data_IF_579970358436
#
_entry.id   IF_579970358436
#
_cell.length_a   1.000
_cell.length_b   1.000
_cell.length_c   1.000
_cell.angle_alpha   90.00
_cell.angle_beta   90.00
_cell.angle_gamma   90.00
#
_symmetry.space_group_name_H-M   'P 1'
#
loop_
_entity.id
_entity.type
_entity.pdbx_description
1 polymer ?
#
# COMPACT_ATOMS: atom_id res chain seq x y z
N UNK A 1 -1.39 -20.94 -29.11
CA UNK A 1 -1.07 -20.34 -28.95
C UNK A 1 -2.14 -19.72 -27.71
N UNK A 2 -1.18 -18.95 -27.01
CA UNK A 2 -1.81 -18.66 -25.57
C UNK A 2 -3.09 -17.54 -26.25
N UNK A 3 -4.26 -17.40 -25.62
CA UNK A 3 -5.59 -16.76 -25.94
C UNK A 3 -5.22 -14.87 -25.04
N UNK A 4 -5.09 -14.07 -26.63
CA UNK A 4 -4.60 -12.67 -25.99
C UNK A 4 -6.37 -12.28 -25.61
N UNK A 5 -6.48 -11.02 -24.23
CA UNK A 5 -7.59 -10.47 -23.89
C UNK A 5 -7.26 -8.91 -24.25
N UNK A 6 -7.70 -8.41 -24.80
CA UNK A 6 -7.55 -6.93 -25.51
C UNK A 6 -8.30 -6.12 -24.70
N UNK A 7 -7.62 -4.91 -24.00
CA UNK A 7 -7.57 -4.05 -23.13
C UNK A 7 -9.35 -3.26 -23.99
N UNK A 8 -10.27 -3.05 -23.32
CA UNK A 8 -11.25 -1.69 -24.32
C UNK A 8 -10.56 -0.60 -24.43
N UNK A 9 -9.59 -0.09 -23.38
CA UNK A 9 -9.12 1.03 -23.40
C UNK A 9 -7.89 1.29 -24.46
N UNK A 10 -8.09 2.12 -25.35
CA UNK A 10 -7.15 2.33 -26.54
C UNK A 10 -5.78 2.95 -25.90
N UNK A 11 -5.21 2.66 -27.18
CA UNK A 11 -3.43 3.26 -27.20
C UNK A 11 -3.86 4.41 -28.02
N UNK A 12 -2.78 5.63 -27.52
CA UNK A 12 -2.93 6.45 -28.30
C UNK A 12 -2.14 6.54 -30.24
N UNK A 13 -1.40 4.90 -29.76
CA UNK A 13 -0.50 4.93 -31.26
C UNK A 13 -0.27 3.63 -31.23
N UNK A 14 -0.33 2.69 -31.89
CA UNK A 14 -0.19 1.52 -32.02
C UNK A 14 -1.13 0.29 -31.58
N UNK A 15 -0.70 -1.13 -31.48
CA UNK A 15 -1.97 -1.65 -30.79
C UNK A 15 -2.21 -1.72 -29.41
N UNK A 16 -3.33 -2.27 -29.14
CA UNK A 16 -4.01 -2.19 -27.61
C UNK A 16 -3.38 -3.06 -26.92
N UNK A 17 -3.03 -2.96 -25.74
CA UNK A 17 -2.49 -3.36 -24.76
C UNK A 17 -3.48 -4.55 -24.55
N UNK A 18 -3.15 -5.58 -24.20
CA UNK A 18 -3.66 -6.86 -23.73
C UNK A 18 -2.92 -7.93 -22.19
N UNK A 19 -3.86 -8.57 -22.05
CA UNK A 19 -3.11 -9.84 -21.02
C UNK A 19 -3.82 -11.48 -21.50
N UNK A 20 -2.72 -12.04 -20.66
CA UNK A 20 -2.89 -13.63 -21.17
C UNK A 20 -3.58 -13.74 -19.40
N UNK A 21 -4.68 -14.72 -20.15
CA UNK A 21 -5.78 -15.16 -18.80
C UNK A 21 -4.93 -16.16 -17.99
N UNK A 22 -4.53 -16.98 -18.93
CA UNK A 22 -3.53 -18.85 -18.99
C UNK A 22 -2.52 -18.70 -17.25
N UNK A 23 -1.59 -17.33 -17.36
CA UNK A 23 -0.61 -17.36 -16.22
C UNK A 23 -1.04 -16.72 -14.99
N UNK A 24 -2.13 -15.94 -15.62
CA UNK A 24 -2.78 -15.65 -14.04
C UNK A 24 -3.85 -16.27 -13.18
N UNK A 25 -4.24 -17.27 -14.38
CA UNK A 25 -5.24 -18.46 -13.31
C UNK A 25 -5.18 -19.09 -12.18
N UNK A 26 -3.74 -19.54 -12.22
CA UNK A 26 -3.19 -19.69 -10.73
C UNK A 26 -3.24 -19.49 -9.95
N UNK A 27 -2.65 -18.00 -10.14
CA UNK A 27 -2.58 -17.32 -9.21
C UNK A 27 -3.78 -16.55 -8.18
N UNK A 28 -4.99 -16.74 -9.09
CA UNK A 28 -6.43 -16.16 -9.03
C UNK A 28 -7.16 -17.55 -7.87
N UNK A 29 -6.84 -18.76 -8.50
CA UNK A 29 -7.46 -20.12 -8.18
C UNK A 29 -6.73 -19.86 -6.65
N UNK A 30 -5.68 -19.36 -6.17
CA UNK A 30 -5.06 -19.66 -5.23
C UNK A 30 -5.76 -18.43 -4.02
N UNK A 31 -5.62 -16.98 -4.55
CA UNK A 31 -5.77 -15.82 -4.14
C UNK A 31 -7.79 -16.24 -3.42
N UNK A 32 -8.31 -16.96 -4.30
CA UNK A 32 -9.81 -17.04 -4.22
C UNK A 32 -10.17 -17.19 -2.71
N UNK A 33 -9.70 -18.45 -2.28
CA UNK A 33 -9.68 -19.06 -0.96
C UNK A 33 -9.06 -17.93 0.31
N UNK A 34 -8.03 -17.16 0.41
CA UNK A 34 -7.63 -16.00 1.02
C UNK A 34 -8.81 -15.04 1.36
N UNK A 35 -9.37 -14.47 0.02
CA UNK A 35 -10.60 -13.78 -0.30
C UNK A 35 -11.59 -13.99 0.44
N UNK A 36 -12.54 -15.28 0.25
CA UNK A 36 -12.87 -15.77 1.01
C UNK A 36 -13.01 -15.81 2.25
N UNK A 37 -11.75 -16.59 2.93
CA UNK A 37 -11.44 -16.60 4.70
C UNK A 37 -11.14 -14.59 5.02
N UNK A 38 -10.87 -13.32 4.79
CA UNK A 38 -10.76 -12.54 4.83
C UNK A 38 -12.24 -11.65 4.58
N UNK A 39 -13.43 -11.99 4.01
CA UNK A 39 -14.48 -11.45 4.12
C UNK A 39 -15.15 -12.26 5.52
N UNK A 40 -14.78 -13.34 6.00
CA UNK A 40 -15.38 -13.76 7.20
C UNK A 40 -15.18 -13.27 8.69
N UNK A 41 -13.81 -12.56 8.69
CA UNK A 41 -13.24 -11.82 9.42
C UNK A 41 -13.76 -10.41 9.98
N UNK A 42 -14.80 -10.04 8.75
CA UNK A 42 -15.54 -8.80 9.17
C UNK A 42 -14.64 -7.70 10.07
N UNK A 43 -13.73 -7.14 10.08
CA UNK A 43 -12.85 -5.94 10.71
C UNK A 43 -12.62 -5.08 9.97
N UNK A 44 -13.60 -4.62 9.27
CA UNK A 44 -14.08 -3.51 8.12
C UNK A 44 -12.75 -1.73 9.79
N UNK A 45 -13.69 -2.10 10.57
CA UNK A 45 -13.39 -0.90 11.75
C UNK A 45 -11.49 -0.62 11.89
N UNK A 46 -11.52 -1.79 12.03
CA UNK A 46 -9.75 -2.38 12.53
C UNK A 46 -9.34 -1.95 11.20
N UNK A 47 -9.16 -2.25 10.26
CA UNK A 47 -8.59 -2.24 8.88
C UNK A 47 -8.69 -0.49 8.50
N UNK A 48 -9.82 0.00 9.00
CA UNK A 48 -9.62 1.09 8.34
C UNK A 48 -8.37 1.94 9.35
N UNK A 49 -8.52 2.08 10.52
CA UNK A 49 -7.35 2.45 11.51
C UNK A 49 -5.79 2.03 11.41
N UNK A 50 -5.94 1.05 10.86
CA UNK A 50 -4.03 0.52 10.54
C UNK A 50 -3.74 0.87 9.11
N UNK A 51 -4.94 1.04 8.09
CA UNK A 51 -4.67 1.62 6.92
C UNK A 51 -4.14 2.56 6.66
N UNK A 52 -4.42 3.66 7.72
CA UNK A 52 -3.72 5.14 6.75
C UNK A 52 -2.29 4.90 7.54
N UNK A 53 -1.63 5.20 8.19
CA UNK A 53 -0.10 5.11 8.59
C UNK A 53 0.60 3.78 7.71
N UNK A 54 0.42 2.58 7.62
CA UNK A 54 1.00 1.89 6.83
C UNK A 54 1.17 1.82 5.58
N UNK A 55 -0.25 2.34 4.82
CA UNK A 55 -0.25 2.49 3.28
C UNK A 55 0.39 4.06 2.87
N UNK A 56 -0.32 4.86 3.68
CA UNK A 56 0.70 6.17 4.03
C UNK A 56 1.93 6.01 3.43
N UNK A 57 2.64 5.40 4.49
CA UNK A 57 4.07 5.14 4.33
C UNK A 57 4.98 4.33 3.09
N UNK A 58 3.98 3.10 2.78
CA UNK A 58 4.26 2.26 1.67
C UNK A 58 3.81 2.92 0.23
N UNK A 59 2.84 4.37 0.00
CA UNK A 59 2.36 4.89 -1.13
C UNK A 59 3.68 5.97 -0.90
N UNK A 60 4.41 6.30 -0.25
CA UNK A 60 5.25 7.41 -0.08
C UNK A 60 6.38 6.87 -0.05
N UNK A 61 7.09 5.21 -0.23
CA UNK A 61 7.82 4.69 -0.24
C UNK A 61 8.28 3.92 -1.69
N UNK A 62 7.20 4.09 -2.35
CA UNK A 62 7.13 4.15 -3.66
C UNK A 62 7.44 4.74 -4.42
N UNK A 63 7.39 6.18 -4.08
CA UNK A 63 7.98 7.25 -4.89
C UNK A 63 9.61 6.99 -3.94
N UNK A 64 10.17 6.79 -3.45
CA UNK A 64 11.25 6.64 -2.88
C UNK A 64 11.62 7.23 -1.65
N UNK A 65 10.37 8.09 -0.76
CA UNK A 65 10.83 8.62 0.69
C UNK A 65 10.49 7.66 1.55
N UNK A 66 11.15 7.36 2.31
CA UNK A 66 11.55 6.46 3.43
C UNK A 66 10.97 7.13 4.81
N UNK A 67 10.10 7.59 4.75
CA UNK A 67 9.54 7.90 5.88
C UNK A 67 9.00 7.17 7.10
N UNK A 68 9.35 7.72 8.23
CA UNK A 68 9.13 6.40 9.51
C UNK A 68 7.62 6.38 9.48
N UNK A 69 6.96 5.58 10.58
CA UNK A 69 5.79 5.21 10.58
C UNK A 69 5.26 6.46 12.50
N UNK A 70 6.53 6.69 12.56
CA UNK A 70 6.13 7.65 13.93
C UNK A 70 5.98 8.70 13.49
N UNK A 71 6.50 9.42 12.25
CA UNK A 71 6.77 11.12 12.05
C UNK A 71 4.89 10.85 10.91
N UNK A 72 4.68 9.60 10.46
CA UNK A 72 3.40 9.62 10.04
C UNK A 72 1.94 9.92 10.97
N UNK A 73 2.30 9.47 11.68
CA UNK A 73 1.54 9.60 12.87
C UNK A 73 1.12 10.85 13.52
N UNK A 74 2.45 11.29 14.03
CA UNK A 74 2.83 12.84 14.55
C UNK A 74 2.11 13.77 13.63
N UNK A 75 1.96 13.54 12.20
CA UNK A 75 1.81 14.29 11.28
C UNK A 75 -0.03 14.04 11.26
N UNK A 76 -0.04 12.84 11.13
CA UNK A 76 -2.07 12.73 11.31
C UNK A 76 -2.68 13.20 12.78
N UNK A 77 -1.79 13.11 13.63
CA UNK A 77 -2.20 13.73 14.87
C UNK A 77 -2.08 15.05 14.87
N UNK A 78 -1.93 15.63 14.23
CA UNK A 78 -1.46 17.34 14.50
C UNK A 78 -0.47 17.52 15.81
N UNK A 79 0.28 16.93 15.61
CA UNK A 79 1.78 17.38 17.06
C UNK A 79 3.03 17.62 16.17
N UNK A 80 2.56 19.00 15.35
CA UNK A 80 3.53 18.71 13.90
C UNK A 80 4.24 19.94 14.34
N UNK A 81 4.68 20.36 14.99
CA UNK A 81 5.08 22.24 15.68
C UNK A 81 6.47 21.61 15.77
N UNK A 82 7.05 20.50 15.32
CA UNK A 82 7.78 19.89 15.74
C UNK A 82 8.86 19.43 14.52
N UNK A 83 8.22 19.30 13.67
CA UNK A 83 8.66 18.49 12.02
C UNK A 83 8.91 19.88 11.17
N UNK A 84 10.77 19.92 11.48
CA UNK A 84 11.24 20.99 10.43
C UNK A 84 11.20 20.92 8.85
N UNK A 85 10.66 20.01 8.65
CA UNK A 85 10.41 19.54 6.82
C UNK A 85 9.41 20.18 6.62
N UNK A 86 8.95 21.21 5.54
CA UNK A 86 7.69 21.49 5.41
C UNK A 86 6.74 20.63 4.44
N UNK A 87 7.61 20.17 3.46
CA UNK A 87 7.92 19.25 2.12
C UNK A 87 7.17 17.97 2.67
N UNK A 88 7.73 17.33 3.98
CA UNK A 88 7.39 16.08 4.15
C UNK A 88 6.41 16.08 4.57
N UNK A 89 5.96 16.82 5.72
CA UNK A 89 4.13 17.15 5.84
C UNK A 89 3.49 16.94 5.20
N UNK A 90 3.66 18.12 4.46
CA UNK A 90 2.76 18.54 3.49
C UNK A 90 2.04 17.01 2.32
N UNK A 91 3.56 16.23 1.96
CA UNK A 91 3.18 15.55 1.63
C UNK A 91 2.10 13.81 2.43
N UNK A 92 3.08 14.24 3.72
CA UNK A 92 1.99 13.22 4.21
C UNK A 92 0.79 13.77 4.43
N UNK A 93 0.47 14.62 4.75
CA UNK A 93 -1.18 15.30 4.90
C UNK A 93 -1.77 14.97 3.39
N UNK A 94 -1.18 15.43 2.49
CA UNK A 94 -2.09 15.56 1.17
C UNK A 94 -2.86 13.70 1.05
N UNK A 95 -1.42 13.03 1.28
CA UNK A 95 -2.04 11.43 1.01
C UNK A 95 -3.13 10.72 2.09
N UNK A 96 -2.74 11.65 3.03
CA UNK A 96 -3.84 11.25 4.56
C UNK A 96 -5.68 11.84 3.94
N UNK A 97 -5.38 13.17 3.47
CA UNK A 97 -6.71 14.16 3.06
C UNK A 97 -6.66 13.47 2.01
N UNK A 98 -6.59 12.74 0.76
CA UNK A 98 -6.95 11.69 -0.45
C UNK A 98 -7.45 10.70 0.20
N UNK A 99 -6.73 10.23 0.96
CA UNK A 99 -7.58 8.67 1.72
C UNK A 99 -8.88 8.72 1.96
N UNK A 100 -8.99 10.04 2.80
CA UNK A 100 -10.62 10.49 3.43
C UNK A 100 -11.26 10.82 2.78
N UNK A 101 -10.76 11.81 1.75
CA UNK A 101 -11.58 12.26 0.34
C UNK A 101 -12.45 11.08 -0.38
N UNK A 102 -11.73 9.37 -0.60
CA UNK A 102 -12.16 8.52 -1.61
C UNK A 102 -12.76 8.19 -0.59
N UNK A 103 -12.86 7.77 0.98
CA UNK A 103 -13.64 6.95 1.70
C UNK A 103 -15.23 7.85 1.72
N UNK A 104 -15.22 8.98 1.66
CA UNK A 104 -16.57 10.03 1.32
C UNK A 104 -17.30 9.91 0.18
N UNK A 105 -16.38 9.70 -1.03
CA UNK A 105 -16.59 10.36 -2.41
C UNK A 105 -17.22 8.76 -2.69
N UNK A 106 -18.44 8.41 -3.45
CA UNK A 106 -18.52 7.31 -4.52
C UNK A 106 -18.44 6.97 -5.85
N UNK A 107 -18.62 8.98 -6.42
CA UNK A 107 -18.68 8.94 -8.05
C UNK A 107 -17.17 9.06 -8.48
N UNK A 108 -17.04 8.55 -9.50
CA UNK A 108 -15.27 8.42 -10.20
C UNK A 108 -15.65 8.79 -11.37
N UNK A 109 -15.05 9.71 -12.10
CA UNK A 109 -15.30 10.87 -13.07
C UNK A 109 -14.26 11.78 -13.07
N UNK A 110 -14.43 12.70 -13.85
CA UNK A 110 -12.94 13.68 -14.35
C UNK A 110 -13.05 14.41 -13.31
N UNK A 111 -14.54 15.10 -12.86
CA UNK A 111 -14.28 16.31 -11.62
C UNK A 111 -13.73 15.87 -10.31
N UNK A 112 -14.59 14.76 -9.98
CA UNK A 112 -13.61 14.18 -8.38
C UNK A 112 -12.39 13.31 -8.88
N UNK A 113 -12.03 13.24 -10.04
CA UNK A 113 -10.35 13.15 -10.47
C UNK A 113 -9.69 14.15 -9.86
N UNK A 114 -10.10 15.09 -10.50
CA UNK A 114 -9.34 16.85 -10.18
C UNK A 114 -9.28 16.81 -8.78
N UNK A 115 -10.28 16.94 -8.38
CA UNK A 115 -10.58 17.30 -6.93
C UNK A 115 -9.41 16.52 -6.10
N UNK A 116 -9.62 15.27 -6.30
CA UNK A 116 -8.51 14.28 -5.44
C UNK A 116 -6.76 14.61 -6.30
N UNK A 117 -6.80 15.02 -6.96
CA UNK A 117 -5.44 15.47 -7.95
C UNK A 117 -5.37 16.80 -6.76
N UNK A 118 -6.02 17.58 -6.75
CA UNK A 118 -6.00 19.00 -6.09
C UNK A 118 -4.72 18.66 -4.96
N UNK A 119 -5.92 17.81 -4.12
CA UNK A 119 -5.93 17.64 -2.49
C UNK A 119 -4.43 16.59 -2.69
N UNK A 120 -3.92 15.93 -3.33
CA UNK A 120 -2.82 14.84 -3.82
C UNK A 120 -1.92 15.38 -3.68
N UNK A 121 -1.50 16.57 -4.50
CA UNK A 121 -0.77 17.82 -5.13
C UNK A 121 -0.48 19.29 -4.71
N UNK A 122 -1.28 19.88 -3.28
CA UNK A 122 -1.72 20.48 -2.45
C UNK A 122 -0.42 21.43 -2.35
N UNK A 123 0.41 22.54 -2.25
CA UNK A 123 1.42 22.90 -2.08
C UNK A 123 2.71 22.08 -2.49
N UNK A 124 2.75 21.41 -3.52
CA UNK A 124 4.20 20.03 -3.66
C UNK A 124 4.06 20.65 -5.54
N UNK A 125 3.21 21.15 -6.41
CA UNK A 125 4.11 21.70 -7.84
C UNK A 125 4.77 22.59 -7.76
N UNK A 126 5.70 22.68 -8.74
CA UNK A 126 6.53 23.87 -8.91
C UNK A 126 5.73 24.76 -9.60
N UNK A 127 6.58 26.15 -10.01
CA UNK A 127 5.30 27.74 -10.66
C UNK A 127 4.89 27.05 -12.15
N UNK A 128 6.05 26.28 -13.00
CA UNK A 128 5.78 25.77 -13.95
C UNK A 128 4.53 25.12 -14.49
N UNK A 129 4.69 23.98 -13.13
CA UNK A 129 3.07 23.05 -13.39
C UNK A 129 2.32 23.28 -13.11
N UNK A 130 2.31 24.80 -12.42
CA UNK A 130 0.73 25.10 -11.90
C UNK A 130 0.15 26.05 -13.27
N UNK A 131 1.09 26.88 -13.87
CA UNK A 131 0.73 27.04 -14.68
C UNK A 131 0.38 26.96 -16.20
N UNK A 132 0.81 25.83 -16.30
CA UNK A 132 0.48 24.59 -17.39
C UNK A 132 -0.55 23.93 -17.27
N UNK A 133 -1.03 23.87 -16.01
CA UNK A 133 -2.40 22.85 -16.06
C UNK A 133 -3.37 23.16 -16.46
N UNK A 134 -4.16 22.73 -17.18
CA UNK A 134 -5.57 22.55 -17.78
C UNK A 134 -6.64 22.86 -16.81
N UNK A 135 -7.90 22.96 -17.59
CA UNK A 135 -9.14 22.82 -16.77
C UNK A 135 -8.72 21.17 -15.91
N UNK A 136 -8.59 20.46 -16.37
CA UNK A 136 -8.42 18.92 -15.72
C UNK A 136 -6.92 18.03 -15.60
N UNK A 137 -6.46 18.60 -16.87
CA UNK A 137 -5.28 17.88 -17.53
C UNK A 137 -4.30 18.65 -17.58
N UNK A 138 -2.97 18.15 -17.36
CA UNK A 138 -1.79 18.99 -18.32
C UNK A 138 -2.01 19.55 -19.64
N UNK A 139 -1.22 20.68 -19.95
CA UNK A 139 -1.86 21.52 -21.49
C UNK A 139 -0.14 21.43 -22.59
N UNK A 140 0.93 20.58 -21.42
CA UNK A 140 1.88 20.22 -22.15
C UNK A 140 2.60 19.51 -21.71
N UNK A 141 3.69 18.54 -22.84
CA UNK A 141 4.63 17.19 -22.42
C UNK A 141 5.18 17.64 -21.12
N UNK A 142 5.40 16.40 -20.06
CA UNK A 142 6.44 16.00 -19.46
C UNK A 142 7.33 15.55 -19.93
N UNK A 143 8.79 15.66 -19.40
CA UNK A 143 10.04 15.10 -19.71
C UNK A 143 10.44 14.77 -18.94
N UNK A 144 11.49 13.65 -19.13
CA UNK A 144 12.47 13.42 -17.74
C UNK A 144 13.51 14.04 -17.64
N UNK A 145 13.89 14.10 -16.13
CA UNK A 145 15.38 14.69 -15.95
C UNK A 145 15.92 13.41 -16.13
N UNK A 146 17.20 13.53 -17.19
CA UNK A 146 18.22 12.56 -16.76
C UNK A 146 19.49 12.84 -15.99
N UNK A 147 20.10 13.03 -15.17
CA UNK A 147 21.61 13.32 -14.43
C UNK A 147 21.52 14.81 -14.66
N UNK A 148 19.97 15.27 -14.15
CA UNK A 148 20.13 16.79 -13.97
C UNK A 148 19.93 17.31 -14.77
N UNK A 149 20.12 16.33 -16.48
CA UNK A 149 19.30 17.42 -18.13
C UNK A 149 18.40 17.10 -17.83
N UNK A 150 17.22 18.01 -18.98
CA UNK A 150 16.02 17.98 -19.23
C UNK A 150 16.32 17.13 -20.40
N UNK A 151 15.71 16.19 -21.02
CA UNK A 151 16.17 14.94 -22.19
C UNK A 151 14.49 15.01 -22.44
N UNK A 152 14.75 16.13 -24.13
CA UNK A 152 13.58 16.59 -25.05
C UNK A 152 13.09 15.62 -25.63
N UNK A 153 13.53 14.15 -26.22
CA UNK A 153 13.48 13.00 -26.57
C UNK A 153 12.76 12.05 -26.19
N UNK A 154 12.82 12.40 -24.44
CA UNK A 154 11.80 11.66 -23.31
C UNK A 154 11.15 12.59 -22.53
N UNK A 155 9.68 11.90 -23.30
CA UNK A 155 8.74 12.42 -22.57
C UNK A 155 7.66 11.22 -21.69
N UNK A 156 7.49 11.58 -20.46
CA UNK A 156 6.42 11.14 -19.82
C UNK A 156 5.17 10.82 -20.15
N UNK A 157 4.18 9.90 -20.48
CA UNK A 157 2.57 9.83 -21.19
C UNK A 157 2.38 9.97 -22.19
N UNK A 158 1.42 10.07 -22.70
CA UNK A 158 0.64 10.69 -24.17
C UNK A 158 1.05 11.98 -24.48
N UNK A 159 1.11 11.95 -25.76
CA UNK A 159 0.72 13.53 -25.89
C UNK A 159 -0.19 14.26 -25.22
N UNK A 160 -0.52 15.58 -25.37
CA UNK A 160 -1.51 16.21 -24.31
C UNK A 160 -2.01 16.41 -25.06
N UNK A 161 -2.28 16.37 -26.42
CA UNK A 161 -3.71 16.38 -27.15
C UNK A 161 -4.38 15.14 -27.03
N UNK A 162 -4.16 14.21 -26.45
CA UNK A 162 -4.62 12.91 -26.46
C UNK A 162 -5.23 12.50 -25.03
N UNK A 163 -4.97 13.24 -24.10
CA UNK A 163 -5.17 13.13 -22.82
C UNK A 163 -6.38 12.99 -22.67
N UNK A 164 -7.51 14.04 -22.67
CA UNK A 164 -8.80 13.92 -23.13
C UNK A 164 -9.89 12.92 -23.36
N UNK A 165 -9.18 12.39 -24.60
CA UNK A 165 -10.13 11.24 -24.89
C UNK A 165 -9.72 9.73 -24.12
N UNK A 166 -8.24 9.62 -24.29
CA UNK A 166 -8.12 8.38 -23.28
C UNK A 166 -8.81 8.21 -21.74
N UNK A 167 -8.82 9.78 -21.27
CA UNK A 167 -9.03 9.76 -19.85
C UNK A 167 -10.98 9.15 -19.53
N UNK A 168 -11.65 9.86 -21.27
CA UNK A 168 -13.14 9.69 -21.71
C UNK A 168 -13.01 7.98 -21.40
N UNK A 169 -12.30 7.29 -22.27
CA UNK A 169 -12.45 6.01 -22.27
C UNK A 169 -11.84 5.18 -21.03
N UNK A 170 -10.90 5.89 -20.23
CA UNK A 170 -10.54 5.70 -18.73
C UNK A 170 -11.94 5.20 -17.60
N UNK A 171 -12.76 6.34 -18.02
CA UNK A 171 -14.15 6.46 -16.88
C UNK A 171 -15.01 5.65 -17.52
N UNK A 172 -15.55 5.56 -18.59
CA UNK A 172 -16.33 4.37 -19.02
C UNK A 172 -16.09 2.96 -18.61
N UNK A 173 -14.44 2.85 -18.85
CA UNK A 173 -14.14 1.73 -18.65
C UNK A 173 -13.85 1.40 -16.92
N UNK A 174 -13.53 2.59 -15.86
CA UNK A 174 -14.04 2.32 -14.84
C UNK A 174 -15.38 2.25 -14.02
N UNK A 175 -16.31 2.83 -14.97
CA UNK A 175 -17.60 2.98 -14.42
C UNK A 175 -18.75 2.00 -15.16
N UNK A 176 -18.02 0.95 -15.79
CA UNK A 176 -18.41 -0.25 -16.63
C UNK A 176 -19.15 -1.41 -15.24
N UNK A 177 -20.46 -1.14 -15.93
CA UNK A 177 -21.36 -2.41 -14.44
C UNK A 177 -20.59 -3.84 -14.95
N UNK A 178 -20.02 -4.58 -13.87
CA UNK A 178 -19.94 -5.94 -14.10
C UNK A 178 -20.27 -6.71 -12.80
N UNK A 179 -20.96 -7.49 -12.93
CA UNK A 179 -20.90 -8.50 -11.90
C UNK A 179 -19.37 -9.41 -11.39
N UNK A 180 -18.48 -9.34 -11.63
CA UNK A 180 -17.33 -9.41 -11.17
C UNK A 180 -17.08 -10.07 -9.89
N UNK A 181 -16.20 -11.17 -9.89
CA UNK A 181 -15.43 -11.96 -8.58
C UNK A 181 -14.83 -11.08 -7.60
N UNK A 182 -14.30 -10.86 -6.81
CA UNK A 182 -13.49 -10.12 -6.04
C UNK A 182 -12.44 -10.05 -6.63
N UNK A 183 -11.53 -11.31 -7.33
CA UNK A 183 -9.91 -11.58 -7.76
C UNK A 183 -10.23 -10.67 -9.27
N UNK A 184 -11.23 -10.89 -9.96
CA UNK A 184 -11.52 -9.71 -11.11
C UNK A 184 -11.92 -8.42 -11.21
N UNK A 185 -12.50 -7.86 -9.66
CA UNK A 185 -12.33 -6.34 -9.14
C UNK A 185 -10.85 -6.01 -8.95
N UNK A 186 -10.14 -7.03 -8.31
CA UNK A 186 -9.10 -6.46 -8.21
C UNK A 186 -8.12 -6.85 -9.74
N UNK A 187 -8.17 -7.51 -10.47
CA UNK A 187 -7.30 -6.86 -11.61
C UNK A 187 -7.69 -5.88 -12.24
N UNK A 188 -9.12 -5.70 -12.39
CA UNK A 188 -9.71 -4.52 -12.84
C UNK A 188 -8.90 -3.28 -12.49
N UNK A 189 -8.68 -3.41 -11.25
CA UNK A 189 -7.97 -2.05 -10.12
C UNK A 189 -6.49 -1.70 -11.04
N UNK A 190 -6.11 -2.94 -10.97
CA UNK A 190 -4.80 -2.84 -11.35
C UNK A 190 -4.78 -2.69 -13.07
N UNK A 191 -5.62 -3.05 -13.93
CA UNK A 191 -6.11 -2.13 -15.14
C UNK A 191 -5.60 -1.04 -15.18
N UNK A 192 -6.50 -0.13 -14.13
CA UNK A 192 -7.05 0.86 -14.37
C UNK A 192 -5.34 1.91 -13.70
N UNK A 193 -5.26 1.17 -12.68
CA UNK A 193 -3.93 1.56 -12.28
C UNK A 193 -2.72 1.93 -12.97
N UNK A 194 -2.31 0.61 -13.91
CA UNK A 194 -0.94 1.08 -15.47
C UNK A 194 -1.68 1.82 -16.20
N UNK A 195 -2.90 1.54 -16.79
CA UNK A 195 -3.47 2.55 -17.85
C UNK A 195 -3.73 3.98 -17.81
N UNK A 196 -3.87 4.56 -16.10
CA UNK A 196 -3.26 5.88 -15.66
C UNK A 196 -2.02 6.16 -15.74
N UNK A 197 -1.55 5.33 -15.04
CA UNK A 197 0.35 5.67 -15.65
C UNK A 197 0.74 6.07 -17.20
N UNK A 198 0.17 4.90 -17.84
CA UNK A 198 0.76 5.20 -19.42
C UNK A 198 -0.38 6.56 -19.61
N UNK A 199 -1.36 6.82 -19.43
CA UNK A 199 -1.25 8.18 -19.78
C UNK A 199 -0.93 9.32 -19.10
N UNK A 200 -0.58 9.36 -17.99
CA UNK A 200 0.35 10.56 -17.40
C UNK A 200 -0.45 11.78 -17.40
N UNK A 201 -1.51 12.14 -17.21
CA UNK A 201 -2.55 13.05 -17.15
C UNK A 201 -2.25 14.63 -16.64
N UNK A 202 -0.98 14.49 -15.29
CA UNK A 202 -0.54 15.07 -15.05
C UNK A 202 0.77 16.00 -14.66
N UNK A 203 1.32 16.72 -14.60
CA UNK A 203 3.08 17.07 -14.05
C UNK A 203 3.33 16.21 -13.65
N UNK A 204 3.07 16.23 -12.30
CA UNK A 204 3.44 15.23 -11.21
C UNK A 204 2.42 14.42 -10.27
N UNK A 205 2.94 13.73 -9.28
CA UNK A 205 1.56 12.82 -8.62
C UNK A 205 0.77 11.78 -9.28
N UNK A 206 1.41 11.71 -9.92
CA UNK A 206 0.47 10.85 -11.11
C UNK A 206 0.66 9.45 -10.63
N UNK A 207 2.19 8.93 -9.65
CA UNK A 207 1.49 7.84 -9.35
C UNK A 207 1.09 7.20 -8.36
N UNK A 208 0.85 8.31 -7.26
CA UNK A 208 0.27 8.48 -5.95
C UNK A 208 -0.78 8.43 -6.50
N UNK A 209 -1.90 9.54 -7.60
CA UNK A 209 -2.75 9.54 -7.63
C UNK A 209 -3.42 8.15 -8.34
N UNK A 210 -2.90 7.73 -9.53
CA UNK A 210 -3.42 6.02 -10.18
C UNK A 210 -3.11 5.00 -8.92
N UNK A 211 -3.00 5.23 -7.76
CA UNK A 211 -2.63 4.31 -6.61
C UNK A 211 -3.64 4.80 -5.69
N UNK A 212 -3.99 5.72 -5.63
CA UNK A 212 -5.20 6.43 -4.81
C UNK A 212 -6.67 6.05 -5.76
N UNK A 213 -6.46 6.17 -6.97
CA UNK A 213 -7.42 5.58 -7.81
C UNK A 213 -8.09 4.27 -7.48
N UNK A 214 -6.94 3.46 -8.00
CA UNK A 214 -7.14 2.08 -7.76
C UNK A 214 -8.10 1.51 -6.63
N UNK A 215 -7.21 2.36 -5.43
CA UNK A 215 -7.61 2.05 -4.40
C UNK A 215 -9.20 2.27 -3.91
N UNK A 216 -9.56 3.64 -4.41
CA UNK A 216 -11.12 4.11 -4.62
C UNK A 216 -11.90 3.26 -5.12
N UNK A 217 -11.30 2.85 -6.57
CA UNK A 217 -12.29 1.51 -7.13
C UNK A 217 -12.72 0.48 -6.85
N UNK A 218 -11.65 -0.13 -5.52
CA UNK A 218 -11.97 -0.82 -4.59
C UNK A 218 -12.73 -1.13 -3.67
N UNK A 219 -12.48 0.21 -2.50
CA UNK A 219 -13.26 1.15 -1.75
C UNK A 219 -15.18 0.99 -2.42
N UNK A 220 -14.86 1.26 -3.54
CA UNK A 220 -16.62 1.37 -4.14
C UNK A 220 -17.08 0.30 -4.68
N UNK A 221 -16.52 -0.45 -5.27
CA UNK A 221 -16.82 -1.95 -5.31
C UNK A 221 -17.07 -2.84 -3.77
N UNK A 222 -16.53 -2.73 -2.64
CA UNK A 222 -16.14 -3.32 -1.39
C UNK A 222 -15.56 -4.81 -1.87
N UNK A 223 -14.42 -4.69 -2.41
CA UNK A 223 -13.31 -5.37 -3.00
C UNK A 223 -12.55 -5.80 -2.02
N UNK A 224 -11.66 -6.68 -1.55
CA UNK A 224 -10.78 -6.82 -0.66
C UNK A 224 -9.77 -7.31 -1.71
N UNK A 225 -8.48 -6.72 -0.90
CA UNK A 225 -8.02 -6.12 0.14
C UNK A 225 -7.55 -4.87 -0.44
N UNK A 226 -8.13 -4.11 -0.02
CA UNK A 226 -7.42 -2.33 -0.97
C UNK A 226 -6.69 -1.66 0.36
N UNK A 227 -6.90 -2.44 1.28
CA UNK A 227 -5.81 -2.03 2.90
C UNK A 227 -4.34 -2.16 2.53
N UNK A 228 -3.81 -3.36 1.97
CA UNK A 228 -3.04 -3.89 1.60
C UNK A 228 -2.27 -3.39 0.02
N UNK A 229 -2.94 -2.85 -0.57
CA UNK A 229 -2.73 -2.14 -1.77
C UNK A 229 -1.00 -1.50 -2.12
N UNK A 230 -0.71 -0.84 -1.82
CA UNK A 230 0.75 -0.13 -1.45
C UNK A 230 1.82 -1.02 -0.88
N UNK A 231 1.55 -1.33 0.16
CA UNK A 231 2.62 -2.18 1.06
C UNK A 231 3.27 -3.00 0.26
N UNK A 232 2.70 -4.01 -0.74
CA UNK A 232 2.94 -5.17 -1.46
C UNK A 232 4.07 -4.40 -2.73
N UNK A 233 3.26 -3.23 -3.09
CA UNK A 233 4.52 -2.69 -4.09
C UNK A 233 6.07 -2.37 -3.94
N UNK A 234 5.91 -1.25 -2.59
CA UNK A 234 6.56 -1.23 -1.97
C UNK A 234 8.13 -1.63 -1.66
N UNK A 235 7.97 -2.89 -1.60
CA UNK A 235 8.92 -4.16 -1.46
C UNK A 235 9.78 -4.66 -2.85
N UNK A 236 8.83 -3.79 -3.81
CA UNK A 236 9.22 -4.48 -5.40
C UNK A 236 10.26 -3.29 -5.54
N UNK A 237 10.52 -2.00 -5.84
CA UNK A 237 11.27 -0.85 -6.26
C UNK A 237 11.31 -0.63 -7.35
N UNK A 238 12.50 -0.67 -7.87
CA UNK A 238 13.32 -0.86 -9.38
C UNK A 238 12.55 -1.85 -10.01
N UNK A 239 12.22 -2.82 -9.92
CA UNK A 239 11.39 -3.91 -10.21
C UNK A 239 9.77 -3.82 -11.18
N UNK A 240 9.57 -2.86 -9.88
CA UNK A 240 7.92 -2.51 -10.32
C UNK A 240 7.90 -1.30 -11.42
N UNK A 241 8.69 -0.40 -10.98
CA UNK A 241 8.88 0.92 -12.70
C UNK A 241 9.27 -0.38 -13.60
N UNK A 242 10.12 -1.03 -13.92
CA UNK A 242 11.27 -1.62 -14.93
C UNK A 242 9.71 -2.88 -16.00
N UNK A 243 8.68 -3.32 -15.13
CA UNK A 243 8.06 -3.86 -15.28
C UNK A 243 6.94 -3.64 -16.07
N UNK A 244 6.45 -1.61 -15.48
CA UNK A 244 5.32 -1.05 -15.59
C UNK A 244 6.41 -0.55 -17.24
N UNK A 245 7.23 -0.39 -17.49
CA UNK A 245 8.21 0.06 -18.49
C UNK A 245 8.36 -0.67 -19.39
N UNK A 246 8.69 -2.11 -19.62
CA UNK A 246 8.28 -3.01 -20.50
C UNK A 246 6.98 -3.43 -20.83
N UNK A 247 5.78 -3.79 -20.30
CA UNK A 247 4.60 -3.51 -20.55
C UNK A 247 3.78 -2.21 -21.45
N UNK A 248 4.20 -1.23 -21.31
CA UNK A 248 4.24 0.50 -22.07
C UNK A 248 4.68 -0.24 -23.41
N UNK A 249 5.74 -0.76 -23.63
CA UNK A 249 6.80 -0.71 -24.54
C UNK A 249 6.03 -2.32 -25.70
N UNK A 250 6.04 -3.47 -24.81
CA UNK A 250 5.33 -4.52 -25.46
C UNK A 250 4.06 -4.29 -25.52
N UNK A 251 3.25 -3.42 -24.94
CA UNK A 251 1.74 -3.87 -25.30
C UNK A 251 0.76 -5.40 -24.24
N UNK A 252 2.17 -5.96 -23.43
CA UNK A 252 1.39 -6.70 -22.73
C UNK A 252 1.99 -6.54 -21.13
N UNK A 253 0.54 -6.34 -20.63
CA UNK A 253 0.58 -6.25 -19.13
C UNK A 253 0.74 -7.26 -18.21
N UNK A 254 0.25 -8.80 -18.74
CA UNK A 254 0.86 -10.04 -17.94
C UNK A 254 1.13 -10.04 -17.26
N UNK A 255 2.91 -9.71 -17.15
CA UNK A 255 3.45 -9.55 -16.35
C UNK A 255 3.76 -8.72 -14.91
N UNK A 256 2.89 -7.46 -15.59
CA UNK A 256 2.39 -6.48 -14.24
C UNK A 256 1.16 -7.15 -13.64
N UNK A 257 0.35 -7.73 -14.11
CA UNK A 257 -0.82 -8.21 -13.45
C UNK A 257 -0.30 -9.23 -12.63
N UNK A 258 0.39 -10.18 -12.96
CA UNK A 258 1.05 -11.73 -12.24
C UNK A 258 2.29 -10.83 -10.90
N UNK A 259 2.71 -10.11 -11.09
CA UNK A 259 3.32 -9.11 -10.34
C UNK A 259 2.42 -8.41 -8.72
N UNK A 260 1.23 -7.87 -9.28
CA UNK A 260 0.19 -7.31 -9.05
C UNK A 260 -0.68 -8.26 -7.52
N UNK A 261 -0.95 -9.53 -8.70
CA UNK A 261 -1.44 -10.46 -8.43
C UNK A 261 -0.33 -11.36 -6.87
N UNK A 262 0.53 -11.71 -6.94
CA UNK A 262 1.51 -12.19 -6.39
C UNK A 262 2.15 -11.08 -5.36
N UNK A 263 2.22 -10.45 -5.31
CA UNK A 263 1.95 -9.13 -4.07
C UNK A 263 1.25 -8.81 -3.60
N UNK A 264 -0.46 -9.42 -4.04
CA UNK A 264 -0.96 -9.42 -3.16
C UNK A 264 -1.57 -10.69 -2.46
N UNK A 265 -1.23 -11.64 -2.86
CA UNK A 265 -0.85 -12.90 -2.12
C UNK A 265 0.07 -12.96 -1.13
N UNK A 266 1.04 -12.62 -0.93
CA UNK A 266 2.14 -12.29 0.13
C UNK A 266 2.00 -11.52 1.09
N UNK A 267 1.24 -10.16 0.72
CA UNK A 267 0.43 -9.78 1.81
C UNK A 267 -0.77 -10.19 2.71
N UNK A 268 -1.50 -11.12 1.68
CA UNK A 268 -2.39 -11.94 2.27
C UNK A 268 -2.34 -13.00 3.45
N UNK A 269 -0.94 -13.65 2.77
CA UNK A 269 -0.37 -14.58 3.96
C UNK A 269 0.10 -14.08 4.81
N UNK A 270 0.76 -13.59 4.79
CA UNK A 270 1.23 -12.18 6.50
C UNK A 270 0.40 -12.00 7.31
N UNK A 271 -1.00 -11.29 6.46
CA UNK A 271 -1.84 -10.78 7.20
C UNK A 271 -2.69 -12.22 8.04
N UNK A 272 -2.87 -13.17 7.32
CA UNK A 272 -3.32 -14.63 7.67
C UNK A 272 -2.42 -14.93 9.05
N UNK A 273 -1.34 -15.10 8.76
CA UNK A 273 -0.08 -15.94 9.73
C UNK A 273 -0.30 -14.54 11.10
N UNK A 274 -0.46 -13.20 11.05
CA UNK A 274 -0.55 -12.75 12.14
C UNK A 274 -1.74 -12.36 12.29
N UNK A 275 -3.04 -13.03 12.14
CA UNK A 275 -4.51 -13.24 12.57
C UNK A 275 -4.26 -14.88 13.41
N UNK A 276 -3.50 -15.49 12.52
CA UNK A 276 -3.29 -17.00 13.61
C UNK A 276 -2.46 -16.97 14.73
N UNK A 277 -1.42 -16.01 15.03
CA UNK A 277 -0.59 -15.48 15.51
C UNK A 277 -1.24 -14.87 16.81
N UNK A 278 -2.22 -13.32 16.71
CA UNK A 278 -2.80 -13.23 17.10
C UNK A 278 -4.34 -14.62 18.02
N UNK A 279 -4.48 -14.87 17.11
CA UNK A 279 -5.57 -15.75 17.81
C UNK A 279 -5.07 -17.21 19.20
N UNK A 280 -3.84 -17.41 18.31
CA UNK A 280 -3.36 -18.32 19.43
C UNK A 280 -2.36 -18.21 20.51
N UNK A 281 -2.27 -16.20 20.16
CA UNK A 281 -1.92 -15.92 21.46
C UNK A 281 -3.32 -15.48 22.09
N UNK A 282 -4.38 -15.57 21.84
CA UNK A 282 -5.37 -14.89 22.29
C UNK A 282 -5.48 -15.59 24.36
N UNK A 283 -5.34 -16.50 24.30
CA UNK A 283 -5.28 -17.58 25.72
C UNK A 283 -3.76 -17.29 26.47
N UNK A 284 -2.93 -16.78 25.81
CA UNK A 284 -1.81 -16.40 26.67
C UNK A 284 -1.45 -14.79 26.91
N UNK A 285 -1.85 -13.89 25.97
CA UNK A 285 -1.86 -12.65 25.93
C UNK A 285 -3.34 -11.88 26.19
N UNK A 286 -4.16 -12.42 27.05
CA UNK A 286 -5.53 -12.11 27.96
C UNK A 286 -5.22 -10.80 28.19
N UNK A 287 -6.35 -9.60 27.50
CA UNK A 287 -6.00 -8.54 27.54
C UNK A 287 -5.22 -7.31 26.92
N UNK A 288 -4.43 -8.24 25.89
CA UNK A 288 -4.27 -7.14 24.82
C UNK A 288 -5.04 -6.90 23.58
N UNK A 289 -5.10 -5.83 23.26
CA UNK A 289 -5.43 -5.00 22.18
C UNK A 289 -4.99 -5.75 20.97
N UNK A 290 -5.89 -6.85 19.95
CA UNK A 290 -5.34 -7.34 18.85
C UNK A 290 -4.73 -6.28 18.08
N UNK A 291 -5.34 -4.81 17.93
CA UNK A 291 -4.61 -4.21 17.66
C UNK A 291 -2.83 -3.58 17.61
N UNK A 292 -2.99 -3.66 19.19
CA UNK A 292 -1.60 -3.21 19.34
C UNK A 292 -0.45 -4.40 19.20
N UNK A 293 -0.80 -5.76 19.23
CA UNK A 293 -0.34 -7.25 18.52
C UNK A 293 -0.04 -6.87 17.37
N UNK A 294 -1.08 -6.53 16.45
CA UNK A 294 -0.46 -6.13 14.77
C UNK A 294 0.43 -5.39 14.58
N UNK A 295 0.27 -4.03 15.66
CA UNK A 295 1.54 -3.04 15.36
C UNK A 295 3.01 -3.53 15.52
N UNK A 296 2.59 -4.52 16.39
CA UNK A 296 4.23 -5.27 16.63
C UNK A 296 4.72 -5.89 15.79
N UNK A 297 3.58 -6.73 15.18
CA UNK A 297 4.36 -7.19 13.95
C UNK A 297 4.59 -6.48 12.73
N UNK A 298 4.05 -5.08 12.86
CA UNK A 298 4.40 -4.99 11.22
C UNK A 298 5.25 -3.58 11.80
N UNK A 299 6.39 -3.26 13.12
CA UNK A 299 7.11 -2.87 13.21
C UNK A 299 8.78 -3.05 12.28
N UNK A 300 9.06 -2.03 12.06
CA UNK A 300 10.50 -1.94 11.11
C UNK A 300 11.60 -1.87 11.89
N UNK A 301 12.88 -2.58 12.12
CA UNK A 301 14.00 -2.26 12.62
C UNK A 301 13.86 -3.03 14.02
N UNK A 302 15.09 -2.64 14.91
CA UNK A 302 15.09 -3.07 16.55
C UNK A 302 13.91 -1.76 17.39
N UNK A 303 13.70 -2.63 18.59
CA UNK A 303 12.55 -1.93 19.33
C UNK A 303 12.71 -1.88 20.55
N UNK A 304 13.30 -0.95 21.42
CA UNK A 304 13.78 -1.23 23.08
C UNK A 304 12.44 -1.02 23.88
N UNK A 305 12.31 -2.08 24.92
CA UNK A 305 11.41 -1.97 25.37
C UNK A 305 9.90 -0.98 25.74
N UNK A 306 11.04 0.40 25.97
CA UNK A 306 10.70 1.97 26.11
C UNK A 306 9.66 1.75 24.99
N UNK A 307 10.10 1.42 23.85
CA UNK A 307 9.47 1.66 22.83
C UNK A 307 8.09 0.94 22.41
N UNK A 308 8.46 -0.15 22.86
CA UNK A 308 7.16 -1.44 22.92
C UNK A 308 5.80 -0.45 24.32
N UNK A 309 6.86 0.10 25.12
CA UNK A 309 6.02 0.75 26.15
C UNK A 309 5.17 2.11 25.86
N UNK A 310 5.79 2.71 24.91
CA UNK A 310 5.04 4.00 24.15
C UNK A 310 3.79 3.45 23.08
N UNK A 311 4.16 2.39 22.41
CA UNK A 311 3.67 1.54 21.69
C UNK A 311 1.93 1.03 22.77
N UNK A 312 2.38 0.19 23.57
CA UNK A 312 1.40 -0.55 24.23
C UNK A 312 0.57 1.14 24.78
N UNK A 313 1.15 1.63 25.34
CA UNK A 313 0.03 2.49 26.18
C UNK A 313 -0.44 3.75 25.36
N UNK A 314 -0.64 3.65 24.05
CA UNK A 314 -1.12 4.51 23.00
C UNK A 314 -2.35 3.89 22.96
N UNK A 315 -3.12 2.70 23.01
CA UNK A 315 -3.83 2.28 22.72
C UNK A 315 -4.66 1.15 23.62
N UNK A 316 -3.99 1.06 24.58
CA UNK A 316 -4.46 0.40 25.75
C UNK A 316 -4.35 1.44 27.02
N UNK A 317 -5.59 0.47 28.27
CA UNK A 317 -5.00 1.53 29.69
C UNK A 317 -3.55 0.94 29.90
N UNK A 318 -3.13 2.42 30.51
CA UNK A 318 -1.69 2.86 31.06
C UNK A 318 -0.96 1.24 32.01
N UNK A 319 -0.21 0.93 31.19
CA UNK A 319 0.62 -0.43 31.73
C UNK A 319 2.20 0.27 32.13
N UNK A 320 2.64 -0.72 33.13
CA UNK A 320 4.40 -0.29 33.39
C UNK A 320 4.99 -1.14 32.27
N UNK A 321 6.22 -0.82 32.05
CA UNK A 321 7.23 -1.62 30.77
C UNK A 321 8.14 -3.32 31.33
N UNK A 322 7.49 -2.97 33.06
CA UNK A 322 7.62 -4.10 33.90
C UNK A 322 6.30 -5.56 32.88
N UNK A 323 4.88 -5.16 33.29
CA UNK A 323 3.62 -5.58 32.98
C UNK A 323 3.99 -5.97 31.58
N UNK A 324 3.90 -5.38 30.68
CA UNK A 324 3.97 -5.04 29.34
C UNK A 324 5.37 -5.99 28.81
N UNK A 325 6.09 -6.10 29.38
CA UNK A 325 7.23 -7.23 29.04
C UNK A 325 6.76 -8.68 29.33
N UNK A 326 6.10 -9.11 30.99
CA UNK A 326 5.59 -10.13 31.23
C UNK A 326 4.81 -10.79 30.44
N UNK A 327 3.23 -9.69 30.21
CA UNK A 327 2.33 -10.43 29.32
C UNK A 327 2.26 -10.25 28.17
N UNK A 328 3.02 -9.64 27.94
CA UNK A 328 3.28 -9.62 25.72
C UNK A 328 4.83 -10.20 25.23
N UNK A 329 6.10 -9.06 25.29
CA UNK A 329 6.94 -9.30 24.91
C UNK A 329 7.67 -10.89 25.31
N UNK A 330 7.46 -11.39 26.81
CA UNK A 330 8.28 -12.39 27.04
C UNK A 330 7.57 -13.78 26.28
N UNK A 331 5.88 -13.90 25.75
CA UNK A 331 5.42 -14.31 24.90
C UNK A 331 5.74 -15.01 24.25
N UNK A 332 5.88 -13.44 23.12
CA UNK A 332 6.63 -13.13 21.40
C UNK A 332 7.87 -13.71 21.92
N UNK A 333 8.88 -13.34 21.92
CA UNK A 333 9.97 -13.91 22.53
C UNK A 333 10.02 -15.42 22.82
N UNK A 334 9.05 -16.28 23.25
CA UNK A 334 9.60 -17.41 23.83
C UNK A 334 8.38 -18.06 22.54
N UNK A 335 7.71 -17.60 21.63
CA UNK A 335 6.84 -18.26 20.88
C UNK A 335 8.09 -18.00 19.56
N UNK A 336 9.55 -17.43 19.27
CA UNK A 336 10.17 -16.80 18.00
C UNK A 336 9.62 -15.95 17.16
N UNK A 337 8.44 -14.81 17.92
CA UNK A 337 8.14 -14.09 16.99
C UNK A 337 8.72 -12.54 16.57
N UNK A 338 9.50 -12.72 18.04
CA UNK A 338 10.86 -11.46 18.16
C UNK A 338 12.14 -12.53 18.37
N UNK A 339 12.91 -11.67 18.00
CA UNK A 339 14.72 -12.27 18.11
C UNK A 339 15.28 -11.15 19.44
N UNK A 340 15.51 -11.48 20.19
CA UNK A 340 16.42 -10.53 20.87
C UNK A 340 17.74 -10.30 20.20
N UNK A 341 18.29 -9.12 19.98
CA UNK A 341 19.72 -8.85 19.15
C UNK A 341 20.20 -8.09 20.14
N UNK A 342 19.66 -7.62 21.14
CA UNK A 342 20.99 -7.20 22.31
C UNK A 342 20.13 -7.03 23.93
N UNK A 343 20.87 -7.49 24.66
CA UNK A 343 20.63 -7.84 26.30
C UNK A 343 21.94 -7.37 26.89
N UNK A 344 21.03 -5.88 27.78
CA UNK A 344 22.21 -5.06 28.73
C UNK A 344 21.70 -5.77 30.29
N UNK A 345 23.08 -5.95 30.80
CA UNK A 345 22.84 -6.51 32.28
C UNK A 345 22.04 -5.18 32.97
N UNK A 346 21.68 -3.93 32.81
CA UNK A 346 20.83 -2.99 33.61
C UNK A 346 19.64 -3.63 33.18
N UNK A 347 19.16 -4.25 34.58
CA UNK A 347 17.77 -4.58 34.97
C UNK A 347 16.78 -3.34 35.68
N UNK A 348 16.03 -3.46 34.44
CA UNK A 348 15.05 -2.31 35.23
C UNK A 348 13.90 -2.93 35.86
N UNK A 349 13.72 -2.71 37.26
CA UNK A 349 13.12 -3.91 37.94
C UNK A 349 13.83 -5.34 38.26
N UNK A 350 13.09 -6.38 38.05
CA UNK A 350 13.08 -7.84 37.48
C UNK A 350 12.90 -7.96 35.90
N UNK A 351 12.83 -6.89 35.08
CA UNK A 351 12.96 -7.78 33.53
C UNK A 351 14.53 -7.50 32.59
N UNK A 352 14.79 -7.97 31.92
CA UNK A 352 15.95 -7.76 31.08
C UNK A 352 15.52 -6.42 30.42
N UNK A 353 16.58 -5.23 30.39
CA UNK A 353 16.51 -4.65 29.13
C UNK A 353 16.78 -5.08 27.72
N UNK A 354 16.20 -5.22 26.77
CA UNK A 354 16.70 -6.16 25.62
C UNK A 354 16.07 -5.19 24.40
N UNK A 355 16.68 -5.57 23.23
CA UNK A 355 16.54 -4.60 22.20
C UNK A 355 16.33 -5.92 21.50
N UNK A 356 15.09 -5.58 20.85
CA UNK A 356 14.00 -6.95 19.60
C UNK A 356 13.76 -6.28 18.14
N UNK A 357 13.87 -7.28 17.44
CA UNK A 357 13.53 -7.07 16.00
C UNK A 357 12.46 -8.46 15.91
N UNK A 358 11.74 -8.42 14.61
CA UNK A 358 10.15 -9.09 14.11
C UNK A 358 11.99 -10.15 13.97
N UNK A 359 11.55 -11.32 14.40
CA UNK A 359 12.14 -12.74 13.31
C UNK A 359 12.02 -12.76 12.06
N UNK A 360 13.28 -12.37 10.84
CA UNK A 360 12.68 -12.44 9.39
C UNK A 360 12.66 -14.17 9.23
N UNK A 361 13.37 -15.03 10.19
CA UNK A 361 12.48 -16.29 9.61
C UNK A 361 11.20 -17.09 9.88
N UNK A 362 10.93 -16.30 10.96
CA UNK A 362 9.52 -16.46 11.02
C UNK A 362 8.56 -16.24 10.09
N UNK A 363 8.87 -15.63 9.44
CA UNK A 363 7.84 -15.17 7.91
C UNK A 363 8.38 -16.18 6.72
N UNK A 364 9.62 -16.66 6.71
CA UNK A 364 10.33 -17.34 5.70
C UNK A 364 10.17 -18.93 5.48
N UNK A 365 9.50 -19.30 6.75
CA UNK A 365 9.00 -20.76 7.12
C UNK A 365 7.49 -21.13 7.52
N UNK A 366 6.80 -20.91 6.73
CA UNK A 366 5.29 -20.73 6.97
C UNK A 366 4.99 -22.02 7.75
N UNK A 367 4.88 -23.31 6.87
CA UNK A 367 4.56 -24.76 7.46
C UNK A 367 4.92 -25.42 8.46
N UNK A 368 6.52 -24.59 9.29
CA UNK A 368 6.96 -25.39 10.20
C UNK A 368 6.34 -24.48 11.51
N UNK A 369 6.47 -23.29 11.66
CA UNK A 369 5.90 -22.51 12.29
C UNK A 369 4.27 -22.38 12.86
N UNK A 370 3.97 -22.71 11.88
CA UNK A 370 2.15 -22.74 12.28
C UNK A 370 2.12 -24.22 12.62
N UNK A 371 2.90 -25.23 12.69
CA UNK A 371 2.65 -26.62 13.15
C UNK A 371 3.31 -26.58 14.46
N UNK A 372 4.26 -25.47 15.05
CA UNK A 372 4.88 -25.49 16.34
C UNK A 372 3.65 -24.40 16.88
N UNK A 373 3.28 -23.64 16.75
CA UNK A 373 2.32 -23.17 17.30
C UNK A 373 0.91 -23.41 17.33
N UNK A 374 0.50 -24.66 17.12
CA UNK A 374 -0.52 -25.57 16.74
C UNK A 374 -0.32 -26.52 17.78
N UNK A 375 1.12 -26.78 18.16
CA UNK A 375 1.18 -27.86 19.32
C UNK A 375 1.79 -27.61 20.51
N UNK A 376 1.21 -26.25 20.62
CA UNK A 376 2.11 -25.75 22.19
C UNK A 376 0.77 -24.87 22.75
#
# INVERSE_FOLDING_TARGET
MQKRNYLELPKENGPRFYYRSEPLQKSKDELEEFLEWDKSMNNLAFARKMMYSHELKANNLVEGYGDDLELIEAVIKRKVDTIKDIEIKQRILNLYHGYYYILHHRKMDAEHLHELYQILSENLLCEYDRENMGPLYREKAVYILQNGRLDLDLSEGVSFGAINELMFHYFAFVNKTSNLLQIDEYIKSQIMHFYFVYIHPYFDVNGRTSRTMAMWYLLKKQAYPYIIFNRGISFKGSKYDRIIKDAKEKCDITYFLEMMLDTLKLELEKEHIMQDIASSCKHKLSGVDFQTLLYFLTMNGSKTLADFGVIYNRFNDKKTTNEIYMEMIEPLIDMEIFKVIRQTKRIIGNIPNVELELNPTFFENDEKHLSRIKLK
#
